data_IF_886917111187
#
_entry.id   IF_886917111187
#
_cell.length_a   1.000
_cell.length_b   1.000
_cell.length_c   1.000
_cell.angle_alpha   90.00
_cell.angle_beta   90.00
_cell.angle_gamma   90.00
#
_symmetry.space_group_name_H-M   'P 1'
#
loop_
_entity.id
_entity.type
_entity.pdbx_description
1 polymer ?
#
# COMPACT_ATOMS: atom_id res chain seq x y z
N UNK A 1 -9.99 8.36 5.73
CA UNK A 1 -10.55 6.83 6.32
C UNK A 1 -9.50 6.24 5.15
N UNK A 2 -8.81 5.04 5.85
CA UNK A 2 -8.07 4.16 5.00
C UNK A 2 -9.21 2.84 4.79
N UNK A 3 -8.82 2.18 3.45
CA UNK A 3 -9.25 1.01 3.83
C UNK A 3 -8.31 -0.31 3.94
N UNK A 4 -8.44 -1.63 4.05
CA UNK A 4 -7.72 -2.93 4.39
C UNK A 4 -8.57 -3.87 4.04
N UNK A 5 -7.70 -4.81 3.33
CA UNK A 5 -8.81 -6.13 2.72
C UNK A 5 -7.83 -7.06 3.41
N UNK A 6 -8.83 -8.25 3.72
CA UNK A 6 -7.76 -9.68 4.15
C UNK A 6 -6.96 -9.80 3.75
N UNK A 7 -5.59 -10.48 4.63
CA UNK A 7 -4.71 -11.29 4.11
C UNK A 7 -3.65 -10.97 4.57
N UNK A 8 -2.29 -11.71 4.15
CA UNK A 8 -1.12 -11.52 4.93
C UNK A 8 -0.30 -9.63 4.88
N UNK A 9 -0.90 -9.02 3.68
CA UNK A 9 -0.41 -7.57 3.80
C UNK A 9 -0.99 -6.91 5.41
N UNK A 10 -2.21 -6.78 5.22
CA UNK A 10 -3.03 -6.38 6.13
C UNK A 10 -2.87 -6.47 7.51
N UNK A 11 -2.80 -7.74 7.70
CA UNK A 11 -2.19 -8.17 8.89
C UNK A 11 -0.80 -6.99 9.62
N UNK A 12 0.48 -7.46 8.42
CA UNK A 12 1.50 -6.32 8.29
C UNK A 12 1.50 -5.02 8.60
N UNK A 13 0.38 -4.72 7.63
CA UNK A 13 0.20 -3.11 8.08
C UNK A 13 -0.50 -2.62 9.04
N UNK A 14 -1.28 -3.89 9.72
CA UNK A 14 -2.01 -3.03 10.71
C UNK A 14 -1.29 -3.77 12.13
N UNK A 15 -0.22 -4.33 12.32
CA UNK A 15 0.69 -4.42 13.07
C UNK A 15 1.51 -3.35 13.48
N UNK A 16 2.15 -2.70 12.22
CA UNK A 16 2.87 -1.84 12.12
C UNK A 16 2.17 -0.36 12.90
N UNK A 17 0.89 -0.22 12.21
CA UNK A 17 0.38 0.89 12.73
C UNK A 17 0.02 0.75 14.26
N UNK A 18 -0.27 0.00 14.78
CA UNK A 18 -0.17 -0.62 15.95
C UNK A 18 0.85 -0.02 17.19
N UNK A 19 2.29 -0.71 16.30
CA UNK A 19 3.63 -0.84 16.92
C UNK A 19 4.04 1.01 17.02
N UNK A 20 3.05 1.84 16.10
CA UNK A 20 3.28 3.40 16.02
C UNK A 20 2.59 4.16 17.06
N UNK A 21 1.69 2.90 17.31
CA UNK A 21 0.09 3.74 18.30
C UNK A 21 -0.93 4.66 17.49
N UNK A 22 -0.62 4.54 16.34
CA UNK A 22 -1.47 4.87 15.22
C UNK A 22 -3.02 4.61 15.22
N UNK A 23 -4.22 5.21 15.67
CA UNK A 23 -5.83 4.86 15.78
C UNK A 23 -6.16 4.21 14.91
N UNK A 24 -6.40 3.05 14.76
CA UNK A 24 -6.98 2.43 13.47
C UNK A 24 -8.46 1.94 13.21
N UNK A 25 -9.39 2.38 14.91
CA UNK A 25 -10.28 2.66 14.36
C UNK A 25 -11.23 2.98 13.32
N UNK A 26 -10.79 3.55 12.85
CA UNK A 26 -11.07 4.60 11.59
C UNK A 26 -10.55 3.93 10.44
N UNK A 27 -10.29 2.94 10.10
CA UNK A 27 -10.03 1.97 8.79
C UNK A 27 -11.79 0.99 8.71
N UNK A 28 -11.84 1.46 7.55
CA UNK A 28 -13.04 0.42 6.27
C UNK A 28 -12.09 -0.48 6.53
N UNK A 29 -12.72 -2.24 6.67
CA UNK A 29 -12.66 -3.07 6.19
C UNK A 29 -13.45 -3.69 5.16
N UNK A 30 -12.65 -4.09 4.06
CA UNK A 30 -13.29 -4.78 3.00
C UNK A 30 -13.76 -5.94 3.30
N UNK A 31 -14.64 -6.44 2.55
CA UNK A 31 -14.64 -7.90 2.68
C UNK A 31 -14.00 -8.77 1.66
N UNK A 32 -13.60 -8.13 0.43
CA UNK A 32 -12.31 -8.79 -0.27
C UNK A 32 -11.74 -8.22 -1.11
N UNK A 33 -10.79 -8.16 -1.95
CA UNK A 33 -9.78 -7.41 -2.59
C UNK A 33 -8.16 -7.79 -1.67
N UNK A 34 -7.61 -6.96 -2.23
CA UNK A 34 -5.99 -6.91 -2.24
C UNK A 34 -5.87 -5.83 -1.19
N UNK A 35 -4.61 -5.55 -0.67
CA UNK A 35 -3.89 -4.47 0.09
C UNK A 35 -3.21 -3.54 -1.88
N UNK A 36 -3.37 -2.62 -1.57
CA UNK A 36 -2.65 -1.38 -2.82
C UNK A 36 -1.19 -2.09 -2.63
N UNK A 37 0.10 -2.42 -3.11
CA UNK A 37 1.25 -2.75 -3.51
C UNK A 37 2.09 -2.17 -4.28
N UNK A 38 3.28 -1.35 -3.63
CA UNK A 38 4.16 -0.51 -4.64
C UNK A 38 5.69 -1.26 -4.71
N UNK A 39 6.12 -1.65 -5.86
CA UNK A 39 7.66 -2.12 -6.06
C UNK A 39 8.54 -0.30 -6.13
N UNK A 40 9.15 0.00 -5.55
CA UNK A 40 9.81 0.94 -5.15
C UNK A 40 11.43 0.37 -5.39
N UNK A 41 11.69 1.55 -6.68
CA UNK A 41 13.43 0.68 -7.18
C UNK A 41 14.16 2.32 -6.88
N UNK A 42 15.04 2.56 -6.09
CA UNK A 42 15.60 3.49 -5.61
C UNK A 42 17.33 3.28 -6.20
N UNK A 43 16.90 4.69 -6.55
CA UNK A 43 19.04 4.92 -6.97
C UNK A 43 19.64 5.70 -6.23
N UNK A 44 20.30 5.52 -5.36
CA UNK A 44 21.04 6.09 -4.48
C UNK A 44 22.18 7.13 -4.59
N UNK A 45 22.78 6.71 -5.87
CA UNK A 45 23.70 7.54 -6.75
C UNK A 45 23.24 8.96 -7.40
N UNK A 46 21.73 8.99 -7.70
CA UNK A 46 20.73 10.03 -8.35
C UNK A 46 20.11 10.27 -7.33
N UNK A 47 20.09 9.94 -6.10
CA UNK A 47 18.90 10.26 -5.31
C UNK A 47 17.03 10.21 -5.79
N UNK A 48 16.97 9.32 -7.18
CA UNK A 48 16.06 9.13 -7.53
C UNK A 48 14.99 7.76 -7.31
N UNK A 49 13.81 7.73 -7.40
CA UNK A 49 12.92 6.41 -6.76
C UNK A 49 11.96 6.18 -8.41
N UNK A 50 12.08 5.20 -8.72
CA UNK A 50 11.02 4.97 -9.46
C UNK A 50 9.89 3.49 -8.95
N UNK A 51 8.58 3.73 -8.87
CA UNK A 51 7.69 3.21 -8.09
C UNK A 51 6.70 2.51 -8.68
N UNK A 52 6.79 1.44 -8.93
CA UNK A 52 5.43 0.83 -9.95
C UNK A 52 4.53 -0.05 -8.84
N UNK A 53 3.15 0.92 -9.24
CA UNK A 53 1.91 0.69 -8.28
C UNK A 53 1.03 -0.38 -8.87
N UNK A 54 0.38 -1.14 -8.27
CA UNK A 54 -1.15 -1.99 -8.14
C UNK A 54 -1.84 -1.94 -7.18
N UNK A 55 -2.88 -1.37 -7.54
CA UNK A 55 -3.93 -0.80 -6.94
C UNK A 55 -4.75 -1.91 -6.01
N UNK A 56 -5.41 -1.90 -5.01
CA UNK A 56 -6.02 -2.79 -4.52
C UNK A 56 -7.30 -3.34 -4.97
N UNK A 57 -8.20 -2.84 -6.06
CA UNK A 57 -9.65 -2.71 -6.11
C UNK A 57 -10.16 -3.83 -6.76
N UNK A 58 -10.80 -4.51 -6.41
CA UNK A 58 -12.02 -5.30 -7.57
C UNK A 58 -12.26 -5.09 -8.76
N UNK A 59 -11.75 -4.40 -9.30
CA UNK A 59 -12.11 -4.02 -10.75
C UNK A 59 -10.64 -3.43 -11.08
N UNK A 60 -9.49 -4.10 -12.18
CA UNK A 60 -9.06 -3.65 -12.98
C UNK A 60 -7.82 -3.09 -12.14
N UNK A 61 -6.69 -4.27 -12.15
CA UNK A 61 -5.24 -3.55 -11.77
C UNK A 61 -4.59 -2.62 -12.93
N UNK A 62 -4.79 -0.70 -12.15
CA UNK A 62 -4.17 -0.08 -13.06
C UNK A 62 -2.48 0.22 -12.81
N UNK A 63 -1.82 -0.64 -13.66
CA UNK A 63 -0.66 -0.16 -12.77
C UNK A 63 -0.32 1.52 -13.63
N UNK A 64 -0.05 2.37 -11.96
CA UNK A 64 0.44 3.83 -12.43
C UNK A 64 2.51 3.66 -12.45
N UNK A 65 2.91 4.10 -13.20
CA UNK A 65 4.28 4.35 -12.98
C UNK A 65 4.37 5.43 -12.60
N UNK A 66 4.88 6.03 -11.46
CA UNK A 66 4.84 7.06 -11.45
C UNK A 66 7.04 7.28 -11.83
N UNK A 67 6.89 8.07 -12.44
CA UNK A 67 8.51 8.56 -13.31
C UNK A 67 8.92 9.91 -11.90
N UNK A 68 10.33 9.42 -11.93
CA UNK A 68 11.04 9.95 -10.56
C UNK A 68 10.80 11.99 -10.72
N UNK A 69 11.32 12.67 -9.55
CA UNK A 69 11.62 13.63 -9.45
C UNK A 69 13.16 13.97 -9.17
#
# INVERSE_FOLDING_TARGET
MGSLAPGHAADFVLADLQRYGVDVCHAVQQPAGHLPVSIVIASASRGTRTILHAGGAASGSRTIVLYDT
#
